data_IF_122914581370
#
_entry.id   IF_122914581370
#
_cell.length_a   1.000
_cell.length_b   1.000
_cell.length_c   1.000
_cell.angle_alpha   90.00
_cell.angle_beta   90.00
_cell.angle_gamma   90.00
#
_symmetry.space_group_name_H-M   'P 1'
#
loop_
_entity.id
_entity.type
_entity.pdbx_description
1 polymer ?
#
# COMPACT_ATOMS: atom_id res chain seq x y z
N UNK A 1 16.34 15.12 4.32
CA UNK A 1 15.22 14.82 3.53
C UNK A 1 15.30 13.73 2.46
N UNK A 2 13.86 12.70 3.33
CA UNK A 2 13.71 11.62 2.76
C UNK A 2 13.24 12.32 1.47
N UNK A 3 13.66 12.17 -0.27
CA UNK A 3 13.34 11.89 -1.64
C UNK A 3 11.97 10.82 -1.44
N UNK A 4 10.99 10.84 -0.55
CA UNK A 4 9.77 10.07 -0.77
C UNK A 4 9.05 9.81 -2.01
N UNK A 5 9.63 8.71 -2.45
CA UNK A 5 8.72 8.31 -3.44
C UNK A 5 7.44 8.03 -3.60
N UNK A 6 6.30 8.79 -4.50
CA UNK A 6 4.93 8.64 -3.79
C UNK A 6 4.52 7.12 -3.58
N UNK A 7 4.57 6.63 -2.77
CA UNK A 7 3.59 5.22 -2.89
C UNK A 7 2.00 6.10 -2.33
N UNK A 8 1.39 4.73 -2.99
CA UNK A 8 -0.32 4.58 -3.44
C UNK A 8 -0.64 3.34 -2.31
N UNK A 9 -2.02 3.95 -1.99
CA UNK A 9 -2.46 2.58 -1.63
C UNK A 9 -3.71 1.96 -2.05
N UNK A 10 -4.18 0.86 -2.23
CA UNK A 10 -5.38 0.55 -2.97
C UNK A 10 -5.82 -0.89 -2.33
N UNK A 11 -7.07 -0.68 -2.12
CA UNK A 11 -7.74 -1.48 -1.16
C UNK A 11 -8.70 -2.41 -2.50
N UNK A 12 -8.17 -3.89 -1.90
CA UNK A 12 -8.52 -5.34 -3.11
C UNK A 12 -8.85 -6.12 -1.65
N UNK A 13 -10.64 -5.86 -1.88
CA UNK A 13 -11.26 -6.80 -0.77
C UNK A 13 -11.13 -6.50 0.64
N UNK A 14 -10.79 -7.47 1.05
CA UNK A 14 -10.18 -7.06 2.38
C UNK A 14 -8.48 -6.94 2.69
N UNK A 15 -7.94 -6.69 1.89
CA UNK A 15 -6.44 -6.29 1.51
C UNK A 15 -6.28 -4.59 1.27
N UNK A 16 -5.26 -4.28 2.02
CA UNK A 16 -4.40 -2.98 1.16
C UNK A 16 -3.09 -3.56 0.66
N UNK A 17 -3.28 -2.99 -0.62
CA UNK A 17 -2.15 -2.96 -1.05
C UNK A 17 -1.62 -2.34 -1.74
N UNK A 18 -0.31 -1.54 -0.99
CA UNK A 18 0.64 -0.49 -0.96
C UNK A 18 1.67 -0.70 -2.58
N UNK A 19 1.63 0.47 -3.13
CA UNK A 19 2.10 0.06 -4.48
C UNK A 19 2.75 1.60 -5.12
N UNK A 20 3.94 1.53 -5.90
CA UNK A 20 3.95 2.90 -6.65
C UNK A 20 4.01 2.14 -8.27
N UNK A 21 4.22 3.47 -8.92
CA UNK A 21 3.97 3.59 -10.59
C UNK A 21 5.20 3.90 -10.92
N UNK A 22 5.95 3.26 -12.03
CA UNK A 22 7.34 2.83 -12.07
C UNK A 22 7.29 3.10 -13.74
N UNK A 23 7.21 4.29 -14.38
CA UNK A 23 6.75 4.35 -15.56
C UNK A 23 5.85 3.45 -16.34
N UNK A 24 6.85 2.08 -16.85
CA UNK A 24 6.20 1.12 -17.17
C UNK A 24 5.72 -0.09 -16.57
N UNK A 25 6.31 0.22 -15.28
CA UNK A 25 5.63 -0.72 -14.12
C UNK A 25 4.96 -0.65 -12.99
N UNK A 26 4.07 -1.34 -12.61
CA UNK A 26 3.85 -1.07 -11.23
C UNK A 26 4.83 -2.00 -9.95
N UNK A 27 4.94 -0.99 -9.18
CA UNK A 27 5.68 -1.87 -7.81
C UNK A 27 4.98 -2.26 -7.13
N UNK A 28 4.51 -2.97 -6.88
CA UNK A 28 3.59 -3.83 -5.19
C UNK A 28 4.58 -3.68 -4.11
N UNK A 29 5.25 -3.08 -3.53
CA UNK A 29 5.85 -3.15 -2.47
C UNK A 29 5.08 -3.79 -0.66
N UNK A 30 3.83 -4.12 -0.57
CA UNK A 30 3.25 -4.32 0.61
C UNK A 30 1.97 -5.02 0.33
N UNK A 31 1.66 -5.97 0.69
CA UNK A 31 -0.09 -6.45 0.91
C UNK A 31 0.09 -7.01 1.93
N UNK A 32 -1.03 -6.10 2.79
CA UNK A 32 -1.83 -6.33 4.28
C UNK A 32 -2.52 -6.93 4.46
N UNK A 33 -2.97 -7.79 5.21
CA UNK A 33 -4.69 -8.61 5.55
C UNK A 33 -5.29 -7.45 6.70
N UNK A 34 -6.32 -6.57 6.08
CA UNK A 34 -6.70 -5.58 6.81
C UNK A 34 -7.42 -6.33 8.12
N UNK A 35 -8.21 -7.30 7.87
CA UNK A 35 -8.87 -8.90 9.20
C UNK A 35 -7.87 -8.70 10.34
N UNK A 36 -6.78 -8.68 9.42
CA UNK A 36 -5.44 -9.27 10.74
C UNK A 36 -5.16 -7.69 11.35
N UNK A 37 -5.34 -6.90 11.26
CA UNK A 37 -5.20 -5.54 12.06
C UNK A 37 -6.17 -4.74 12.60
N UNK A 38 -6.78 -5.63 13.40
CA UNK A 38 -8.06 -4.87 14.15
C UNK A 38 -7.88 -3.16 14.89
N UNK A 39 -6.68 -3.01 15.44
CA UNK A 39 -6.45 -1.74 16.53
C UNK A 39 -5.67 -0.34 15.78
N UNK A 40 -5.04 -0.25 14.49
CA UNK A 40 -4.45 0.71 13.98
C UNK A 40 -4.58 1.19 12.83
N UNK A 41 -5.33 1.00 11.95
CA UNK A 41 -5.90 1.61 10.89
C UNK A 41 -6.40 2.69 10.72
N UNK A 42 -6.26 4.35 11.43
CA UNK A 42 -6.49 5.14 11.31
C UNK A 42 -6.99 5.50 9.84
N UNK A 43 -7.31 5.47 8.53
CA UNK A 43 -7.44 5.99 7.25
C UNK A 43 -8.66 6.90 7.69
#
# INVERSE_FOLDING_TARGET
RVEGREERMFVIRDYLMFYRVEGEYILISRLWDGRRNPENLKL
#
